data_IF_686022781965
#
_entry.id   IF_686022781965
#
_cell.length_a   1.000
_cell.length_b   1.000
_cell.length_c   1.000
_cell.angle_alpha   90.00
_cell.angle_beta   90.00
_cell.angle_gamma   90.00
#
_symmetry.space_group_name_H-M   'P 1'
#
loop_
_entity.id
_entity.type
_entity.pdbx_description
1 polymer ?
#
# COMPACT_ATOMS: atom_id res chain seq x y z
N UNK A 1 27.96 39.35 -6.97
CA UNK A 1 26.44 39.51 -7.07
C UNK A 1 25.90 39.10 -7.90
N UNK A 2 25.32 37.96 -7.99
CA UNK A 2 24.47 37.53 -8.88
C UNK A 2 23.00 38.63 -9.09
N UNK A 3 23.03 38.93 -10.12
CA UNK A 3 22.17 40.08 -10.44
C UNK A 3 20.94 39.60 -10.43
N UNK A 4 19.89 39.41 -9.70
CA UNK A 4 18.61 38.60 -9.55
C UNK A 4 17.50 39.69 -10.14
N UNK A 5 17.66 39.36 -11.68
CA UNK A 5 16.49 40.02 -12.65
C UNK A 5 15.08 39.40 -12.32
N UNK A 6 14.00 39.69 -12.73
CA UNK A 6 12.80 39.42 -12.13
C UNK A 6 13.04 38.44 -13.07
N UNK A 7 13.48 37.80 -14.26
CA UNK A 7 13.17 36.90 -15.14
C UNK A 7 13.77 35.88 -14.23
N UNK A 8 15.24 36.00 -14.21
CA UNK A 8 15.75 35.00 -13.20
C UNK A 8 15.52 34.18 -11.91
N UNK A 9 14.52 35.26 -11.23
CA UNK A 9 13.94 34.59 -10.01
C UNK A 9 12.56 33.86 -10.74
N UNK A 10 11.97 34.36 -11.57
CA UNK A 10 10.87 33.45 -12.14
C UNK A 10 10.87 32.04 -12.95
N UNK A 11 12.05 32.03 -13.54
CA UNK A 11 13.03 30.85 -14.07
C UNK A 11 13.34 29.70 -12.96
N UNK A 12 13.58 30.10 -12.13
CA UNK A 12 14.33 29.85 -10.45
C UNK A 12 13.32 28.95 -10.30
N UNK A 13 12.21 29.92 -9.71
CA UNK A 13 10.80 29.77 -9.04
C UNK A 13 10.42 28.33 -9.44
N UNK A 14 9.60 28.71 -11.22
CA UNK A 14 9.17 27.55 -12.23
C UNK A 14 10.22 26.11 -11.96
N UNK A 15 11.48 26.10 -12.35
CA UNK A 15 12.05 25.05 -12.09
C UNK A 15 12.42 24.48 -10.81
N UNK A 16 12.21 24.91 -9.85
CA UNK A 16 12.23 24.30 -8.71
C UNK A 16 10.23 24.31 -8.36
N UNK A 17 9.36 24.47 -8.46
CA UNK A 17 8.38 23.84 -8.34
C UNK A 17 7.73 22.81 -9.19
N UNK A 18 8.56 22.91 -10.71
CA UNK A 18 8.18 21.62 -11.55
C UNK A 18 9.49 20.72 -11.01
N UNK A 19 10.48 20.91 -10.76
CA UNK A 19 11.40 19.74 -9.98
C UNK A 19 11.00 19.20 -8.96
N UNK A 20 10.17 19.71 -8.13
CA UNK A 20 9.49 19.63 -6.63
C UNK A 20 8.73 18.33 -7.15
N UNK A 21 7.73 18.86 -8.09
CA UNK A 21 6.49 18.10 -8.35
C UNK A 21 6.55 16.92 -9.00
N UNK A 22 7.78 16.74 -9.97
CA UNK A 22 8.29 15.74 -10.30
C UNK A 22 9.04 14.81 -9.36
N UNK A 23 9.24 15.20 -8.35
CA UNK A 23 10.51 14.61 -7.68
C UNK A 23 9.57 14.15 -6.97
N UNK A 24 8.18 14.12 -6.52
CA UNK A 24 7.50 14.09 -5.71
C UNK A 24 6.74 12.94 -6.17
N UNK A 25 6.06 12.69 -7.93
CA UNK A 25 6.02 12.02 -8.43
C UNK A 25 6.14 10.74 -8.36
N UNK A 26 7.69 11.22 -9.07
CA UNK A 26 8.65 9.89 -8.95
C UNK A 26 8.70 9.25 -7.79
N UNK A 27 8.91 9.71 -6.50
CA UNK A 27 8.75 9.07 -5.14
C UNK A 27 7.90 8.53 -4.60
N UNK A 28 6.82 9.35 -5.40
CA UNK A 28 5.64 8.22 -5.01
C UNK A 28 5.62 7.41 -5.92
N UNK A 29 5.90 7.14 -6.88
CA UNK A 29 5.93 6.12 -8.19
C UNK A 29 6.68 4.80 -7.55
N UNK A 30 7.57 5.35 -6.93
CA UNK A 30 8.62 4.04 -6.52
C UNK A 30 8.08 3.56 -5.27
N UNK A 31 7.77 4.81 -4.20
CA UNK A 31 7.15 4.20 -3.02
C UNK A 31 5.63 3.35 -3.28
N UNK A 32 4.72 3.74 -3.92
CA UNK A 32 3.61 2.94 -4.32
C UNK A 32 3.94 1.30 -5.23
N UNK A 33 5.29 1.62 -6.18
CA UNK A 33 5.44 -0.03 -6.88
C UNK A 33 5.86 -0.80 -5.14
N UNK A 34 6.67 -0.04 -4.33
CA UNK A 34 7.07 -0.72 -3.21
C UNK A 34 6.07 -1.07 -1.99
N UNK A 35 4.95 0.12 -2.12
CA UNK A 35 4.06 -0.65 -1.35
C UNK A 35 2.59 -1.56 -1.76
N UNK A 36 2.97 -1.85 -3.28
CA UNK A 36 2.21 -2.42 -4.20
C UNK A 36 2.89 -4.79 -4.05
N UNK A 37 4.74 -4.47 -3.47
CA UNK A 37 4.30 -5.56 -2.82
C UNK A 37 4.61 -5.54 -1.70
N UNK A 38 4.70 -4.68 -0.72
CA UNK A 38 4.10 -4.54 0.64
C UNK A 38 2.52 -4.51 0.63
N UNK A 39 1.69 -4.85 -0.36
CA UNK A 39 0.67 -4.90 0.35
C UNK A 39 0.45 -6.71 0.40
N UNK A 40 0.48 -7.04 1.19
CA UNK A 40 0.75 -8.14 2.07
C UNK A 40 -0.51 -9.08 1.71
N UNK A 41 -0.94 -9.77 0.87
CA UNK A 41 -1.70 -10.50 0.08
C UNK A 41 -2.89 -10.73 1.18
N UNK A 42 -3.94 -9.26 1.69
CA UNK A 42 -4.76 -9.65 2.85
C UNK A 42 -5.67 -10.86 2.15
N UNK A 43 -5.17 -12.06 2.72
CA UNK A 43 -6.02 -13.16 2.52
C UNK A 43 -7.41 -12.95 3.10
N UNK A 44 -8.89 -13.02 2.48
CA UNK A 44 -9.98 -13.51 3.00
C UNK A 44 -10.14 -14.86 3.60
N UNK A 45 -10.25 -14.47 4.55
CA UNK A 45 -10.46 -16.19 5.57
C UNK A 45 -12.21 -16.15 5.82
N UNK A 46 -12.83 -17.61 5.90
CA UNK A 46 -14.34 -17.37 5.95
C UNK A 46 -13.89 -18.65 6.96
N UNK A 47 -14.50 -18.31 8.40
CA UNK A 47 -14.11 -19.73 9.32
C UNK A 47 -15.02 -20.64 9.21
N UNK A 48 -15.02 -21.84 9.19
CA UNK A 48 -15.58 -22.99 9.04
C UNK A 48 -16.67 -23.63 9.87
N UNK A 49 -16.86 -22.60 11.39
CA UNK A 49 -17.71 -23.26 12.26
C UNK A 49 -18.82 -21.74 12.32
N UNK A 50 -18.14 -20.65 12.60
CA UNK A 50 -19.29 -19.69 12.41
C UNK A 50 -19.11 -18.55 11.19
N UNK A 51 -19.21 -19.35 9.89
CA UNK A 51 -18.91 -18.38 8.95
C UNK A 51 -18.74 -16.91 8.65
N UNK A 52 -17.74 -16.53 9.97
CA UNK A 52 -17.29 -14.98 10.06
C UNK A 52 -16.17 -15.15 8.96
N UNK A 53 -16.16 -13.61 8.28
CA UNK A 53 -15.27 -13.64 6.87
C UNK A 53 -14.14 -12.38 7.58
N UNK A 54 -13.10 -12.73 7.66
CA UNK A 54 -12.10 -11.76 8.45
C UNK A 54 -10.55 -11.93 7.62
N UNK A 55 -9.93 -10.56 7.57
CA UNK A 55 -8.47 -10.63 6.84
C UNK A 55 -7.79 -10.91 7.79
N UNK A 56 -6.83 -11.45 7.39
CA UNK A 56 -5.24 -11.96 8.09
C UNK A 56 -4.41 -11.87 7.06
N UNK A 57 -3.40 -10.58 7.95
CA UNK A 57 -2.18 -10.47 7.27
C UNK A 57 -1.01 -11.67 6.81
N UNK A 58 -1.20 -12.33 7.70
CA UNK A 58 -0.08 -13.78 7.61
C UNK A 58 -0.98 -15.39 7.69
N UNK A 59 -0.28 -15.51 6.50
CA UNK A 59 -1.11 -17.21 6.14
C UNK A 59 -0.21 -18.11 7.11
N UNK A 60 -0.71 -18.20 7.82
CA UNK A 60 -0.15 -19.17 8.90
C UNK A 60 -0.89 -20.12 8.42
N UNK A 61 -0.08 -21.37 9.09
CA UNK A 61 -1.11 -22.73 8.13
C UNK A 61 -2.11 -23.07 9.47
N UNK A 62 -2.19 -22.30 10.77
CA UNK A 62 -3.23 -22.40 12.09
C UNK A 62 -3.44 -21.31 12.14
N UNK A 63 -5.03 -20.77 11.54
CA UNK A 63 -5.52 -19.36 11.80
C UNK A 63 -7.19 -19.87 12.81
N UNK A 64 -7.05 -18.78 13.46
CA UNK A 64 -7.91 -18.53 14.57
C UNK A 64 -8.81 -17.81 14.56
N UNK A 65 -9.93 -17.89 14.74
CA UNK A 65 -11.15 -17.07 14.33
C UNK A 65 -11.64 -15.53 15.55
N UNK A 66 -11.20 -14.56 15.05
CA UNK A 66 -11.71 -13.48 15.87
C UNK A 66 -12.99 -13.38 16.51
N UNK A 67 -14.39 -14.28 15.87
CA UNK A 67 -15.40 -14.49 16.41
C UNK A 67 -15.68 -15.28 16.98
N UNK A 68 -15.07 -16.81 17.34
CA UNK A 68 -15.59 -17.90 17.53
C UNK A 68 -13.74 -18.55 18.62
N UNK A 69 -13.10 -17.57 18.27
CA UNK A 69 -11.69 -18.37 18.95
C UNK A 69 -11.22 -19.79 18.83
N UNK A 70 -12.25 -20.63 17.72
CA UNK A 70 -11.98 -21.89 17.14
C UNK A 70 -10.65 -21.60 15.86
N UNK A 71 -10.28 -22.75 16.18
CA UNK A 71 -8.79 -22.67 15.23
C UNK A 71 -9.47 -23.98 13.56
N UNK A 72 -9.75 -23.11 13.04
CA UNK A 72 -9.82 -23.55 11.31
C UNK A 72 -9.05 -24.60 11.10
N UNK A 73 -9.48 -25.70 10.57
CA UNK A 73 -8.83 -27.07 9.95
C UNK A 73 -8.39 -26.90 8.27
N UNK A 74 -9.22 -26.49 7.68
CA UNK A 74 -9.39 -26.04 6.36
C UNK A 74 -9.08 -24.52 5.63
N UNK A 75 -7.66 -23.82 5.70
CA UNK A 75 -7.37 -22.91 5.40
C UNK A 75 -8.16 -22.55 3.31
N UNK A 76 -9.04 -22.32 3.73
CA UNK A 76 -9.89 -21.74 2.23
C UNK A 76 -9.59 -20.65 1.97
N UNK A 77 -8.71 -20.14 1.12
CA UNK A 77 -7.87 -18.88 0.12
C UNK A 77 -9.14 -18.56 -0.59
N UNK A 78 -9.84 -17.49 -0.38
CA UNK A 78 -10.50 -17.07 -1.74
C UNK A 78 -9.41 -16.34 -2.07
N UNK A 79 -8.77 -16.62 -3.24
CA UNK A 79 -8.30 -15.12 -4.10
C UNK A 79 -9.29 -14.53 -4.81
N UNK A 80 -9.46 -13.05 -4.28
CA UNK A 80 -9.92 -12.20 -4.61
C UNK A 80 -9.28 -11.52 -5.72
N UNK A 81 -9.31 -11.98 -7.12
CA UNK A 81 -9.28 -11.50 -8.36
C UNK A 81 -9.95 -9.95 -8.27
N UNK A 82 -9.33 -8.83 -8.29
CA UNK A 82 -9.58 -7.24 -8.20
C UNK A 82 -9.05 -6.57 -9.66
#
# INVERSE_FOLDING_TARGET
>A
MIELNFTTAFMLYLGVTIGALLGTWVYSHYRTRKQTIFSTEQSLFVCEYCHFAYLEENIKELNRCPQCNLFNKQNYYKHINS
#
